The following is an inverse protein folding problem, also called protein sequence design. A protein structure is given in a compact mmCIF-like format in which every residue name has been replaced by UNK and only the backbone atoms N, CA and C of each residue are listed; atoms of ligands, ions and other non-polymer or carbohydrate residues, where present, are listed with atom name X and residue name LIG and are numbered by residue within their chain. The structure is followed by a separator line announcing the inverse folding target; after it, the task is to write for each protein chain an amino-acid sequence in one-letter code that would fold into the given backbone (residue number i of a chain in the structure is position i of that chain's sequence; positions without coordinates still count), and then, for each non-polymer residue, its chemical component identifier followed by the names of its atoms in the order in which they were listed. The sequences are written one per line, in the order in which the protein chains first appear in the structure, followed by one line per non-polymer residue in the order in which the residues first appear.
data_IF_041897649397
#
_entry.id   IF_041897649397
#
_cell.length_a   1.000
_cell.length_b   1.000
_cell.length_c   1.000
_cell.angle_alpha   90.00
_cell.angle_beta   90.00
_cell.angle_gamma   90.00
#
_symmetry.space_group_name_H-M   'P 1'
#
loop_
_entity.id
_entity.type
_entity.pdbx_description
1 polymer ?
#
# COMPACT_ATOMS: atom_id res chain seq x y z
N UNK A 1 -2.69 18.32 -29.86
CA UNK A 1 -2.39 19.25 -29.10
C UNK A 1 -1.65 19.16 -27.77
N UNK A 2 -0.63 19.44 -27.12
CA UNK A 2 -0.03 19.26 -25.76
C UNK A 2 -0.89 20.34 -25.17
N UNK A 3 -2.07 20.08 -23.99
CA UNK A 3 -2.16 20.65 -23.19
C UNK A 3 -1.43 21.15 -22.41
N UNK A 4 -0.72 22.42 -21.72
CA UNK A 4 -0.35 23.10 -21.13
C UNK A 4 -1.41 23.07 -19.60
N UNK A 5 -0.75 22.30 -18.55
CA UNK A 5 -1.38 22.59 -17.33
C UNK A 5 -0.44 22.75 -15.84
N UNK A 6 -0.81 23.81 -15.30
CA UNK A 6 -0.27 24.82 -14.31
C UNK A 6 -1.25 25.10 -13.06
N UNK A 7 -0.83 24.52 -12.25
CA UNK A 7 -1.51 24.71 -10.62
C UNK A 7 -1.26 26.32 -9.79
N UNK A 8 -2.06 26.99 -9.85
CA UNK A 8 -1.51 28.32 -9.01
C UNK A 8 -2.00 28.01 -7.78
N UNK A 9 -1.22 28.69 -6.77
CA UNK A 9 -1.60 28.47 -5.42
C UNK A 9 -1.54 29.99 -4.94
N UNK A 10 -2.34 30.51 -4.22
CA UNK A 10 -2.78 32.38 -4.39
C UNK A 10 -3.37 32.26 -2.75
N UNK A 11 -2.64 33.10 -1.95
CA UNK A 11 -3.17 33.67 -0.72
C UNK A 11 -4.52 34.33 -0.66
N UNK A 12 -5.20 33.57 0.27
CA UNK A 12 -6.55 34.34 0.24
C UNK A 12 -6.60 35.72 0.38
N UNK A 13 -5.49 36.35 0.82
CA UNK A 13 -5.61 38.03 1.21
C UNK A 13 -5.30 38.85 -0.02
N UNK A 14 -4.83 38.22 -0.97
CA UNK A 14 -5.22 39.00 -2.89
C UNK A 14 -6.29 38.97 -2.75
N UNK A 15 -6.34 40.26 -3.51
CA UNK A 15 -7.80 41.23 -4.32
C UNK A 15 -7.92 40.09 -5.23
N UNK A 16 -8.81 40.27 -6.04
CA UNK A 16 -9.59 39.49 -7.84
C UNK A 16 -8.50 40.19 -8.77
N UNK A 17 -7.90 41.48 -8.43
CA UNK A 17 -7.58 42.34 -10.08
C UNK A 17 -5.95 41.52 -9.54
N UNK A 18 -5.27 41.56 -8.24
CA UNK A 18 -3.96 40.71 -8.18
C UNK A 18 -4.03 39.64 -8.07
N UNK A 19 -4.71 38.63 -7.85
CA UNK A 19 -4.75 37.51 -8.48
C UNK A 19 -4.99 37.44 -10.05
N UNK A 20 -5.56 37.84 -10.87
CA UNK A 20 -6.50 37.73 -11.90
C UNK A 20 -4.66 38.24 -13.02
N UNK A 21 -4.01 39.27 -12.31
CA UNK A 21 -2.95 39.39 -12.91
C UNK A 21 -1.81 38.58 -12.73
N UNK A 22 -2.08 37.99 -11.55
CA UNK A 22 -1.02 36.60 -11.38
C UNK A 22 -1.00 35.21 -12.07
N UNK A 23 -2.53 35.28 -12.94
CA UNK A 23 -2.80 34.21 -13.17
C UNK A 23 -2.28 34.81 -15.08
N UNK A 24 -2.39 35.45 -15.32
CA UNK A 24 -1.63 36.32 -16.46
C UNK A 24 -0.78 36.01 -17.11
N UNK A 25 -0.21 36.32 -15.81
CA UNK A 25 1.76 35.91 -15.60
C UNK A 25 2.19 34.07 -16.20
N UNK A 26 1.00 33.87 -14.98
CA UNK A 26 1.67 32.67 -15.13
C UNK A 26 1.05 31.74 -16.83
N UNK A 27 -0.11 31.98 -17.23
CA UNK A 27 -0.59 31.66 -18.89
C UNK A 27 0.69 32.27 -19.70
N UNK A 28 1.46 33.60 -19.09
CA UNK A 28 2.38 33.80 -20.48
C UNK A 28 3.61 33.67 -19.92
N UNK A 29 3.93 32.80 -18.82
CA UNK A 29 5.08 32.51 -18.71
C UNK A 29 6.23 31.18 -19.60
N UNK A 30 7.30 31.48 -20.27
CA UNK A 30 7.72 31.10 -21.40
C UNK A 30 8.47 29.62 -20.92
N UNK A 31 7.99 29.34 -19.30
CA UNK A 31 9.04 28.42 -18.39
C UNK A 31 7.47 27.22 -18.44
N UNK A 32 7.65 26.31 -19.72
CA UNK A 32 6.94 25.30 -19.53
C UNK A 32 7.65 23.87 -18.45
N UNK A 33 8.55 24.11 -17.75
CA UNK A 33 9.11 22.78 -16.83
C UNK A 33 7.91 23.26 -15.56
N UNK A 34 7.69 24.41 -14.98
CA UNK A 34 6.95 24.61 -13.88
C UNK A 34 5.10 24.48 -13.66
N UNK A 35 5.64 23.34 -13.07
CA UNK A 35 3.41 22.82 -13.16
C UNK A 35 3.04 23.47 -11.36
N UNK A 36 4.05 23.56 -10.77
CA UNK A 36 3.56 24.55 -9.67
C UNK A 36 3.90 25.56 -9.30
N UNK A 37 2.84 26.73 -9.37
CA UNK A 37 3.48 28.02 -8.56
C UNK A 37 2.60 28.43 -7.09
N UNK A 38 2.80 29.17 -6.27
CA UNK A 38 2.25 29.64 -5.33
C UNK A 38 3.17 30.91 -5.09
N UNK A 39 1.69 31.98 -4.65
CA UNK A 39 1.88 33.51 -4.75
C UNK A 39 1.42 33.78 -2.97
N UNK A 40 2.68 34.41 -2.48
CA UNK A 40 2.81 35.16 -1.44
C UNK A 40 3.05 36.74 -1.07
N UNK A 41 1.63 37.04 -1.11
CA UNK A 41 2.08 38.23 -1.67
C UNK A 41 2.62 38.77 -3.14
N UNK A 42 3.67 39.20 -2.74
CA UNK A 42 3.99 39.67 -4.17
C UNK A 42 5.36 38.44 -4.70
N UNK A 43 5.30 37.70 -3.86
CA UNK A 43 6.73 36.29 -3.75
C UNK A 43 6.01 35.46 -4.28
N UNK A 44 6.50 34.77 -5.94
CA UNK A 44 6.60 34.00 -6.60
C UNK A 44 7.69 32.56 -6.22
N UNK A 45 6.61 31.56 -5.56
CA UNK A 45 7.22 30.59 -5.34
C UNK A 45 7.29 29.45 -5.97
N UNK A 46 7.69 28.05 -6.03
CA UNK A 46 7.47 26.87 -6.84
C UNK A 46 8.04 26.03 -5.68
N UNK A 47 8.10 24.71 -6.35
CA UNK A 47 8.35 23.24 -5.14
C UNK A 47 9.53 23.15 -6.43
N UNK A 48 10.74 23.21 -5.60
CA UNK A 48 11.93 22.05 -6.05
C UNK A 48 12.07 20.73 -5.23
N UNK A 49 12.82 19.70 -5.97
CA UNK A 49 13.19 18.55 -5.20
C UNK A 49 15.01 18.83 -5.56
N UNK A 50 15.16 18.96 -4.37
CA UNK A 50 16.80 19.16 -3.67
C UNK A 50 17.57 17.99 -3.06
N UNK A 51 18.71 17.73 -3.91
CA UNK A 51 19.21 16.54 -3.35
C UNK A 51 20.19 16.97 -1.76
N UNK A 52 19.85 15.92 -0.76
CA UNK A 52 20.15 16.43 0.40
C UNK A 52 21.19 14.89 0.96
N UNK A 53 22.40 15.38 1.01
CA UNK A 53 23.01 14.35 1.44
C UNK A 53 22.74 13.70 2.71
N UNK A 54 22.52 12.28 2.68
CA UNK A 54 22.29 11.40 3.55
C UNK A 54 22.84 11.35 4.90
N UNK A 55 22.91 11.94 5.67
CA UNK A 55 23.87 11.88 6.74
C UNK A 55 23.50 10.73 7.52
N UNK A 56 24.10 9.27 7.37
CA UNK A 56 23.54 7.86 7.76
C UNK A 56 24.18 8.13 10.01
N UNK A 57 23.17 8.17 10.30
CA UNK A 57 23.45 8.25 11.22
C UNK A 57 23.21 6.54 11.95
N UNK A 58 24.08 6.16 13.12
CA UNK A 58 24.45 5.09 13.10
C UNK A 58 23.19 4.27 13.52
N UNK A 59 22.57 3.54 13.01
CA UNK A 59 21.36 2.65 12.69
C UNK A 59 21.31 1.95 14.20
N UNK A 60 20.76 2.40 15.37
CA UNK A 60 20.39 1.20 15.72
C UNK A 60 19.84 -0.13 15.78
N UNK A 61 20.62 -1.38 16.10
CA UNK A 61 20.14 -2.46 15.39
C UNK A 61 18.64 -2.65 16.32
N UNK A 62 17.76 -2.84 15.41
CA UNK A 62 16.37 -3.47 15.97
C UNK A 62 16.80 -4.46 16.71
N UNK A 63 16.35 -4.34 18.30
CA UNK A 63 16.11 -5.78 19.23
C UNK A 63 14.91 -6.85 18.31
N UNK A 64 15.45 -8.11 17.99
CA UNK A 64 14.82 -8.86 17.78
C UNK A 64 13.36 -9.24 18.37
N UNK A 65 12.83 -8.78 19.55
CA UNK A 65 11.58 -9.01 20.26
C UNK A 65 11.32 -7.62 19.80
N UNK A 66 11.52 -6.90 19.13
CA UNK A 66 10.73 -5.92 18.82
C UNK A 66 9.68 -5.89 18.33
N UNK A 67 8.10 -5.65 18.46
CA UNK A 67 6.97 -6.34 18.11
C UNK A 67 6.07 -4.80 17.17
N UNK A 68 6.01 -5.15 15.70
CA UNK A 68 5.54 -4.45 14.88
C UNK A 68 4.11 -4.43 14.06
N UNK A 69 3.12 -3.69 14.32
CA UNK A 69 2.32 -3.67 13.35
C UNK A 69 2.26 -3.42 12.03
N UNK A 70 2.12 -3.78 11.28
CA UNK A 70 2.07 -3.40 9.40
C UNK A 70 0.77 -3.74 9.12
N UNK A 71 0.46 -2.33 8.66
CA UNK A 71 -1.16 -2.62 7.75
C UNK A 71 -0.91 -2.59 6.42
N UNK A 72 -1.58 -3.55 5.93
CA UNK A 72 -1.16 -3.83 4.05
C UNK A 72 -0.09 -4.34 4.38
N UNK A 73 0.56 -5.05 4.60
CA UNK A 73 1.90 -5.61 4.67
C UNK A 73 1.69 -7.08 4.11
N UNK A 74 0.74 -7.93 4.03
CA UNK A 74 0.47 -8.76 3.12
C UNK A 74 1.32 -9.03 1.52
N UNK A 75 0.86 -7.81 1.19
CA UNK A 75 1.06 -7.78 -0.58
C UNK A 75 1.65 -7.08 -1.32
N UNK A 76 1.91 -6.42 -2.18
CA UNK A 76 2.85 -5.61 -2.86
C UNK A 76 4.09 -4.97 -2.52
N UNK A 77 4.14 -4.11 -2.30
CA UNK A 77 5.48 -2.89 -2.39
C UNK A 77 5.49 -2.85 -0.32
N UNK A 78 5.05 -3.01 0.34
CA UNK A 78 4.79 -3.01 1.69
C UNK A 78 5.14 -4.36 2.16
N UNK A 79 4.66 -5.70 1.60
CA UNK A 79 5.33 -6.91 1.74
C UNK A 79 6.85 -6.52 1.22
N UNK A 80 7.20 -6.44 0.34
CA UNK A 80 9.02 -6.41 0.10
C UNK A 80 9.65 -5.35 0.50
N UNK A 81 9.40 -4.34 1.16
CA UNK A 81 9.84 -3.46 2.00
C UNK A 81 10.08 -4.37 3.30
N UNK A 82 9.30 -4.76 3.92
CA UNK A 82 9.17 -5.44 5.21
C UNK A 82 9.88 -6.86 4.80
N UNK A 83 9.78 -7.50 4.13
CA UNK A 83 11.23 -8.55 3.66
C UNK A 83 12.19 -7.87 4.06
N UNK A 84 12.69 -6.52 3.23
CA UNK A 84 13.83 -6.45 3.54
C UNK A 84 14.42 -6.16 4.50
N UNK A 85 13.99 -4.87 5.44
CA UNK A 85 13.83 -4.97 6.33
C UNK A 85 14.01 -5.85 7.48
N UNK A 86 13.64 -7.03 7.63
CA UNK A 86 13.28 -8.34 7.88
C UNK A 86 14.84 -8.89 8.01
N UNK A 87 14.90 -9.01 6.63
CA UNK A 87 16.24 -9.93 6.17
C UNK A 87 17.49 -9.18 6.74
N UNK A 88 17.66 -7.89 7.41
CA UNK A 88 18.43 -6.69 8.02
C UNK A 88 18.70 -7.20 9.71
N UNK A 89 17.17 -7.11 10.26
CA UNK A 89 16.61 -6.44 10.81
C UNK A 89 15.29 -7.49 11.58
N UNK A 90 15.65 -8.67 12.19
CA UNK A 90 14.92 -9.65 12.35
C UNK A 90 14.04 -9.28 13.18
N UNK A 91 12.83 -9.22 13.34
CA UNK A 91 11.72 -8.62 14.07
C UNK A 91 10.57 -9.38 14.67
N UNK A 92 9.61 -9.22 15.35
CA UNK A 92 8.28 -9.80 15.48
C UNK A 92 7.38 -9.18 14.66
N UNK A 93 6.35 -9.41 13.49
CA UNK A 93 5.88 -8.42 13.09
C UNK A 93 4.15 -8.85 12.59
N UNK A 94 3.64 -8.39 13.40
CA UNK A 94 2.16 -8.36 13.05
C UNK A 94 1.60 -8.05 11.53
N UNK A 95 1.18 -8.54 10.39
CA UNK A 95 0.52 -8.37 9.51
C UNK A 95 -0.47 -8.23 9.39
N UNK A 96 -1.54 -7.30 8.90
CA UNK A 96 -2.98 -7.01 8.81
C UNK A 96 -3.33 -6.94 7.45
N UNK A 97 -4.19 -7.74 7.09
CA UNK A 97 -4.83 -7.93 5.53
C UNK A 97 -5.97 -7.60 5.51
N UNK A 98 -7.24 -7.46 4.77
CA UNK A 98 -8.61 -7.28 4.78
C UNK A 98 -8.76 -9.13 4.30
N UNK A 99 -8.17 -9.90 3.97
CA UNK A 99 -8.71 -10.71 3.30
C UNK A 99 -8.26 -12.27 4.27
N UNK A 100 -9.07 -12.98 5.06
CA UNK A 100 -8.81 -14.40 5.66
C UNK A 100 -8.11 -15.06 4.53
N UNK A 101 -6.97 -15.89 5.51
CA UNK A 101 -5.86 -16.83 4.85
C UNK A 101 -6.69 -17.72 4.95
N UNK A 102 -7.09 -18.69 3.36
CA UNK A 102 -7.61 -20.10 3.14
C UNK A 102 -6.57 -21.00 2.80
N UNK A 103 -7.05 -22.62 3.04
CA UNK A 103 -6.71 -23.33 2.38
C UNK A 103 -6.69 -23.47 0.71
N UNK A 104 -5.94 -23.36 0.05
CA UNK A 104 -6.14 -23.69 -1.21
C UNK A 104 -6.68 -25.00 -1.72
N UNK A 105 -7.94 -24.66 -2.55
CA UNK A 105 -8.79 -25.81 -3.23
C UNK A 105 -8.12 -26.23 -3.84
N UNK A 106 -8.57 -27.76 -4.00
CA UNK A 106 -7.07 -28.89 -4.58
C UNK A 106 -7.60 -28.87 -5.72
N UNK A 107 -8.55 -28.61 -6.51
CA UNK A 107 -8.54 -28.61 -7.69
C UNK A 107 -7.89 -27.14 -8.12
N UNK A 108 -7.63 -26.19 -7.52
CA UNK A 108 -6.64 -25.48 -7.83
C UNK A 108 -5.07 -25.03 -7.70
N UNK A 109 -4.86 -26.35 -6.99
CA UNK A 109 -3.03 -26.71 -6.40
C UNK A 109 -2.49 -26.52 -7.81
N UNK A 110 -1.24 -25.76 -7.51
CA UNK A 110 -0.51 -26.19 -9.25
C UNK A 110 -0.69 -25.86 -10.47
N UNK A 111 -1.90 -25.06 -10.44
CA UNK A 111 -2.47 -24.42 -11.42
C UNK A 111 -2.19 -23.36 -11.75
N UNK A 112 -2.03 -22.68 -12.57
CA UNK A 112 -2.23 -21.13 -13.32
C UNK A 112 -2.20 -20.89 -14.47
N UNK A 113 -2.55 -19.87 -14.80
CA UNK A 113 -3.16 -18.97 -16.04
C UNK A 113 -4.49 -19.99 -16.77
N UNK A 114 -4.23 -20.10 -18.12
CA UNK A 114 -5.30 -20.91 -18.48
C UNK A 114 -5.67 -22.04 -17.80
N UNK A 115 -4.53 -23.10 -17.26
CA UNK A 115 -5.31 -24.53 -16.24
C UNK A 115 -5.95 -23.74 -15.12
N UNK A 116 -5.72 -22.87 -14.40
CA UNK A 116 -6.32 -21.97 -13.30
C UNK A 116 -8.05 -21.81 -14.15
N UNK A 117 -7.71 -21.15 -15.27
CA UNK A 117 -8.78 -19.93 -15.47
C UNK A 117 -10.07 -21.36 -15.60
N UNK A 118 -9.81 -22.55 -16.91
CA UNK A 118 -10.61 -23.72 -16.89
C UNK A 118 -10.87 -24.38 -15.76
N UNK A 119 -10.38 -24.58 -14.76
CA UNK A 119 -10.59 -25.26 -13.21
C UNK A 119 -11.38 -24.66 -12.75
N UNK A 120 -11.12 -23.41 -12.83
CA UNK A 120 -12.31 -22.37 -11.92
C UNK A 120 -13.89 -22.28 -12.33
N UNK A 121 -13.43 -22.32 -13.79
CA UNK A 121 -14.89 -22.18 -14.55
C UNK A 121 -15.79 -23.95 -14.31
N UNK A 122 -15.07 -24.80 -14.40
CA UNK A 122 -15.64 -26.21 -13.77
C UNK A 122 -16.13 -26.05 -12.70
N UNK A 123 -15.06 -25.54 -11.13
CA UNK A 123 -15.41 -25.27 -10.38
C UNK A 123 -17.12 -24.80 -9.85
N UNK A 124 -16.95 -23.37 -10.71
CA UNK A 124 -18.51 -22.77 -10.45
C UNK A 124 -19.57 -23.62 -11.25
N UNK A 125 -18.79 -24.17 -12.17
CA UNK A 125 -20.27 -25.46 -12.36
C UNK A 125 -20.77 -26.30 -11.85
N UNK A 126 -20.12 -26.86 -10.88
CA UNK A 126 -20.48 -28.07 -10.08
C UNK A 126 -21.07 -27.54 -8.52
N UNK A 127 -20.94 -26.22 -8.82
CA UNK A 127 -21.84 -25.27 -7.55
C UNK A 127 -23.24 -25.40 -7.91
N UNK A 128 -23.56 -25.66 -9.75
CA UNK A 128 -24.97 -25.28 -10.09
C UNK A 128 -25.09 -23.74 -10.82
N UNK A 129 -23.86 -23.08 -10.28
CA UNK A 129 -24.21 -22.07 -11.00
C UNK A 129 -23.66 -21.50 -12.42
N UNK A 130 -23.93 -20.62 -13.12
CA UNK A 130 -23.74 -19.79 -14.22
C UNK A 130 -22.16 -19.44 -13.93
N UNK A 131 -21.05 -19.95 -14.70
CA UNK A 131 -19.86 -19.17 -14.48
C UNK A 131 -19.68 -18.06 -15.90
N UNK A 132 -19.98 -16.88 -15.03
CA UNK A 132 -19.74 -15.68 -16.08
C UNK A 132 -18.30 -15.28 -15.81
N UNK A 133 -17.77 -14.84 -16.63
CA UNK A 133 -16.23 -14.02 -17.02
C UNK A 133 -15.80 -13.02 -15.70
N UNK A 134 -16.51 -12.71 -14.89
CA UNK A 134 -16.69 -11.74 -13.66
C UNK A 134 -16.44 -12.81 -12.52
N UNK A 135 -16.88 -13.41 -12.31
CA UNK A 135 -17.38 -14.88 -10.98
C UNK A 135 -15.74 -15.26 -11.81
N UNK A 136 -15.59 -15.80 -12.80
CA UNK A 136 -14.28 -16.85 -12.97
C UNK A 136 -13.14 -15.99 -12.50
N UNK A 137 -12.91 -14.88 -12.71
CA UNK A 137 -11.93 -13.82 -12.52
C UNK A 137 -11.78 -13.60 -11.22
N UNK A 138 -13.02 -13.04 -10.36
CA UNK A 138 -13.09 -13.14 -8.98
C UNK A 138 -12.28 -14.01 -8.53
N UNK A 139 -12.94 -15.32 -8.24
CA UNK A 139 -12.58 -16.21 -8.02
C UNK A 139 -10.62 -16.64 -8.24
N UNK A 140 -10.27 -16.61 -9.94
CA UNK A 140 -9.12 -16.35 -9.65
C UNK A 140 -7.86 -15.60 -9.23
N UNK A 141 -8.59 -13.89 -9.14
CA UNK A 141 -7.78 -13.19 -8.14
C UNK A 141 -8.10 -13.29 -6.48
N UNK A 142 -9.20 -13.86 -6.22
CA UNK A 142 -8.60 -14.95 -4.88
C UNK A 142 -7.69 -15.66 -4.50
N UNK A 143 -8.05 -16.72 -5.45
CA UNK A 143 -6.58 -17.66 -5.49
C UNK A 143 -5.27 -17.21 -5.14
N UNK A 144 -4.63 -16.65 -6.07
CA UNK A 144 -3.72 -15.61 -6.57
C UNK A 144 -3.44 -14.85 -5.52
N UNK A 145 -4.04 -13.68 -5.01
CA UNK A 145 -3.82 -13.09 -4.07
C UNK A 145 -3.47 -13.78 -2.23
N UNK A 146 -4.43 -15.06 -2.27
CA UNK A 146 -4.54 -15.79 -0.72
C UNK A 146 -2.80 -16.74 -1.25
N UNK A 147 -1.96 -16.57 -2.41
CA UNK A 147 -1.20 -17.22 -2.66
C UNK A 147 -0.25 -16.77 -2.56
N UNK A 148 -0.28 -15.35 -2.90
CA UNK A 148 0.80 -14.28 -3.13
C UNK A 148 1.14 -13.64 -1.01
N UNK A 149 0.04 -13.85 -0.48
CA UNK A 149 -0.24 -13.88 0.78
C UNK A 149 0.63 -14.79 1.56
N UNK A 150 0.36 -15.90 1.48
CA UNK A 150 0.65 -16.88 2.15
C UNK A 150 2.52 -17.26 1.77
N UNK A 151 2.72 -17.04 0.16
CA UNK A 151 4.17 -16.57 0.08
C UNK A 151 5.45 -15.70 0.39
N UNK A 152 4.18 -14.80 0.68
CA UNK A 152 4.87 -13.38 1.32
C UNK A 152 5.14 -13.50 2.68
N UNK A 153 4.07 -13.86 3.37
CA UNK A 153 4.86 -14.67 5.31
C UNK A 153 6.14 -15.20 5.23
N UNK A 154 5.69 -16.66 4.27
CA UNK A 154 7.12 -17.47 4.15
C UNK A 154 8.30 -16.87 3.84
N UNK A 155 8.12 -15.86 3.09
CA UNK A 155 9.68 -15.19 2.78
C UNK A 155 9.85 -14.38 4.16
N UNK A 156 9.04 -13.78 4.95
CA UNK A 156 9.14 -13.05 5.86
C UNK A 156 10.16 -14.07 7.18
N UNK A 157 9.00 -15.23 7.23
CA UNK A 157 9.43 -16.26 8.40
C UNK A 157 10.91 -17.09 8.06
N UNK A 158 11.12 -16.89 6.95
CA UNK A 158 12.88 -18.07 6.67
C UNK A 158 13.52 -16.73 6.28
N UNK A 159 13.08 -15.24 6.43
CA UNK A 159 14.52 -13.80 6.83
C UNK A 159 14.91 -13.68 8.62
N UNK A 160 14.19 -14.93 9.45
CA UNK A 160 14.02 -15.16 10.23
C UNK A 160 13.27 -14.41 11.54
N UNK A 161 12.46 -13.71 10.94
CA UNK A 161 11.32 -13.14 11.31
C UNK A 161 10.06 -13.76 12.42
N UNK A 162 9.91 -13.89 13.38
CA UNK A 162 8.20 -14.09 13.94
C UNK A 162 7.22 -13.43 13.10
N UNK A 163 6.69 -13.70 12.76
CA UNK A 163 5.61 -13.15 11.85
C UNK A 163 4.00 -13.91 12.43
N UNK A 164 2.63 -13.12 13.06
CA UNK A 164 1.41 -13.00 12.27
C UNK A 164 0.68 -12.21 11.70
N UNK A 165 -0.55 -13.24 11.25
CA UNK A 165 -1.25 -12.65 10.19
C UNK A 165 -2.70 -12.30 10.88
N UNK A 166 -3.00 -11.18 10.98
CA UNK A 166 -4.47 -11.26 10.97
C UNK A 166 -5.85 -10.64 9.79
N UNK A 167 -6.76 -11.03 9.84
CA UNK A 167 -7.64 -10.41 9.00
C UNK A 167 -8.32 -9.29 9.64
N UNK A 168 -8.16 -8.30 9.14
CA UNK A 168 -8.61 -7.09 9.83
C UNK A 168 -9.31 -5.67 9.17
N UNK A 169 -10.25 -5.36 8.85
CA UNK A 169 -9.96 -3.89 8.63
C UNK A 169 -9.20 -2.90 9.38
N UNK A 170 -8.41 -1.82 8.72
CA UNK A 170 -7.91 -1.03 9.92
C UNK A 170 -8.81 0.23 10.01
N UNK A 171 -9.79 0.12 9.41
CA UNK A 171 -10.79 0.94 9.77
C UNK A 171 -11.80 0.72 10.93
N UNK A 172 -11.65 -0.89 11.47
CA UNK A 172 -12.45 -1.64 12.44
C UNK A 172 -12.02 -1.40 13.83
N UNK A 173 -11.35 -0.23 14.58
CA UNK A 173 -10.79 -0.04 15.54
C UNK A 173 -11.07 -1.47 16.80
N UNK A 174 -12.13 -1.41 17.10
CA UNK A 174 -12.68 -2.70 17.80
C UNK A 174 -11.70 -4.25 17.41
N UNK A 175 -12.73 -4.03 16.69
CA UNK A 175 -12.13 -5.58 15.59
C UNK A 175 -10.61 -5.73 15.26
N UNK A 176 -9.95 -4.88 14.87
CA UNK A 176 -8.47 -4.55 15.27
C UNK A 176 -7.65 -4.90 16.68
N UNK A 177 -8.67 -4.11 17.50
CA UNK A 177 -8.22 -4.27 19.14
C UNK A 177 -8.17 -5.91 19.71
N UNK A 178 -9.34 -6.14 19.15
CA UNK A 178 -9.78 -7.40 19.80
C UNK A 178 -8.65 -8.33 18.61
N UNK A 179 -8.40 -8.31 18.21
CA UNK A 179 -7.22 -9.38 16.64
C UNK A 179 -6.28 -9.04 17.64
N UNK A 180 -5.85 -8.06 18.07
CA UNK A 180 -4.32 -7.81 18.44
C UNK A 180 -4.44 -8.73 19.62
N UNK A 181 -5.06 -8.33 20.56
CA UNK A 181 -5.05 -8.47 22.03
C UNK A 181 -4.99 -9.95 22.48
N UNK A 182 -4.36 -11.28 22.09
CA UNK A 182 -3.64 -13.00 22.05
C UNK A 182 -2.12 -12.42 21.44
N UNK A 183 -2.16 -11.72 20.37
CA UNK A 183 -1.08 -11.87 20.06
C UNK A 183 0.24 -10.38 21.09
N UNK A 184 -0.23 -9.37 21.39
CA UNK A 184 0.28 -8.85 22.62
C UNK A 184 0.38 -9.25 23.57
N UNK A 185 -0.51 -9.94 24.42
CA UNK A 185 -0.26 -10.77 25.56
C UNK A 185 0.83 -12.05 25.14
N UNK A 186 1.15 -12.49 23.76
CA UNK A 186 2.33 -13.62 23.77
C UNK A 186 4.13 -12.77 23.54
N UNK A 187 3.46 -11.26 22.85
CA UNK A 187 4.39 -11.07 22.23
C UNK A 187 5.06 -9.61 22.76
N UNK A 188 4.18 -9.37 23.36
CA UNK A 188 4.70 -7.87 24.65
C UNK A 188 3.49 -6.36 23.53
N UNK A 189 4.01 -5.66 24.22
CA UNK A 189 2.77 -4.24 23.20
C UNK A 189 3.83 -4.16 22.07
N UNK A 190 2.97 -3.47 21.12
CA UNK A 190 3.47 -3.07 19.55
C UNK A 190 4.35 -1.41 20.15
N UNK A 191 5.37 -1.79 19.95
CA UNK A 191 6.68 -0.57 19.21
C UNK A 191 6.93 0.11 18.40
N UNK A 192 6.35 -0.20 16.92
CA UNK A 192 6.28 0.10 15.75
C UNK A 192 5.22 0.17 15.25
N UNK A 193 4.99 1.22 14.01
CA UNK A 193 3.75 0.77 13.39
C UNK A 193 4.36 1.12 11.73
N UNK A 194 4.39 -0.18 10.71
CA UNK A 194 4.43 0.32 9.14
C UNK A 194 2.95 0.93 8.43
N UNK A 195 2.46 1.50 7.86
CA UNK A 195 1.20 1.96 7.45
C UNK A 195 1.47 1.41 5.77
N UNK A 196 1.18 0.51 5.79
CA UNK A 196 0.73 0.25 4.21
C UNK A 196 -0.34 0.08 3.69
N UNK A 197 -1.84 0.15 4.51
CA UNK A 197 -2.92 0.10 3.75
C UNK A 197 -3.36 1.54 3.23
N UNK A 198 -3.87 1.05 2.49
CA UNK A 198 -4.44 2.48 1.03
C UNK A 198 -4.82 1.76 0.35
N UNK A 199 -5.93 2.55 -0.31
CA UNK A 199 -6.71 2.53 -1.82
C UNK A 199 -6.35 3.82 -2.80
N UNK A 200 -5.76 3.54 -3.89
CA UNK A 200 -5.74 4.39 -4.67
C UNK A 200 -6.80 4.63 -5.27
N UNK A 201 -7.56 5.24 -5.25
CA UNK A 201 -9.30 5.83 -6.41
C UNK A 201 -9.44 6.59 -7.22
N UNK A 202 -8.30 7.13 -7.88
CA UNK A 202 -8.03 8.05 -9.17
C UNK A 202 -8.77 7.10 -10.15
N UNK A 203 -9.45 8.45 -10.32
CA UNK A 203 -10.64 8.52 -11.63
C UNK A 203 -10.13 8.72 -12.41
N UNK A 204 -10.07 8.04 -13.75
CA UNK A 204 -9.88 8.99 -15.31
C UNK A 204 -10.56 9.45 -15.64
#
# INVERSE_FOLDING_TARGET
PQVLCRLGDFDPKLDVDDVSGKILQEILDPDLSLSETAYLGEERRTLETIPVAWNSRPSKKLDQKKVFLVSGGAKGVTAECIIRLAQSHPARFIVTGRSQIMDEPSWARGLENDALQKAAIESIRQTSEKPTPAKVRKLMDSIESNRSVQNNLQRLRDSGAEVEYIAADVTDEQGLLEALNPIQKKWGPVEGIIHGAGVLADKR
#
